data_IF_766974382593
#
_entry.id   IF_766974382593
#
_cell.length_a   1.000
_cell.length_b   1.000
_cell.length_c   1.000
_cell.angle_alpha   90.00
_cell.angle_beta   90.00
_cell.angle_gamma   90.00
#
_symmetry.space_group_name_H-M   'P 1'
#
loop_
_entity.id
_entity.type
_entity.pdbx_description
1 polymer ?
#
# COMPACT_ATOMS: atom_id res chain seq x y z
N UNK A 1 -0.47 16.39 16.01
CA UNK A 1 -1.59 16.81 15.33
C UNK A 1 -2.19 15.37 14.83
N UNK A 2 -2.76 14.69 15.20
CA UNK A 2 -3.52 13.25 14.54
C UNK A 2 -4.12 13.41 13.21
N UNK A 3 -3.17 13.28 11.94
CA UNK A 3 -4.04 13.16 10.51
C UNK A 3 -5.03 12.25 10.61
N UNK A 4 -6.46 12.71 10.03
CA UNK A 4 -7.50 11.86 10.18
C UNK A 4 -7.17 11.22 8.72
N UNK A 5 -6.52 11.72 8.04
CA UNK A 5 -6.86 11.50 6.54
C UNK A 5 -5.13 11.99 5.84
N UNK A 6 -5.01 10.18 4.87
CA UNK A 6 -4.00 10.30 4.07
C UNK A 6 -3.92 10.30 2.52
N UNK A 7 -3.31 11.07 1.79
CA UNK A 7 -2.71 11.33 0.72
C UNK A 7 -1.88 10.64 0.03
N UNK A 8 -1.98 9.44 -1.19
CA UNK A 8 -0.62 8.97 -1.39
C UNK A 8 -0.58 9.68 -2.70
N UNK A 9 0.86 10.33 -2.82
CA UNK A 9 1.51 11.03 -3.67
C UNK A 9 1.69 10.11 -5.16
N UNK A 10 1.70 8.87 -5.00
CA UNK A 10 1.97 8.17 -5.88
C UNK A 10 0.83 7.50 -7.12
N UNK A 11 0.11 7.95 -6.31
CA UNK A 11 -1.24 7.38 -7.02
C UNK A 11 -2.20 8.32 -7.21
N UNK A 12 -2.59 8.91 -8.22
CA UNK A 12 -3.27 9.83 -8.30
C UNK A 12 -4.81 9.07 -7.43
N UNK A 13 -5.29 9.96 -6.79
CA UNK A 13 -7.19 10.00 -6.77
C UNK A 13 -7.22 9.00 -5.30
N UNK A 14 -6.15 8.36 -5.16
CA UNK A 14 -5.50 7.35 -3.88
C UNK A 14 -5.96 8.18 -2.82
N UNK A 15 -7.07 7.90 -1.75
CA UNK A 15 -7.02 8.66 -0.32
C UNK A 15 -7.41 7.70 0.81
N UNK A 16 -7.19 7.55 2.07
CA UNK A 16 -7.38 7.48 2.99
C UNK A 16 -7.78 7.95 4.22
N UNK A 17 -8.83 7.86 4.61
CA UNK A 17 -9.49 8.50 5.50
C UNK A 17 -10.31 7.48 6.69
N UNK A 18 -9.97 7.54 7.90
CA UNK A 18 -10.77 7.47 9.19
C UNK A 18 -12.42 7.72 9.72
N UNK A 19 -13.01 6.61 9.29
CA UNK A 19 -14.53 7.33 9.61
C UNK A 19 -14.75 6.68 10.84
N UNK A 20 -15.94 7.37 11.71
CA UNK A 20 -16.37 7.07 12.76
C UNK A 20 -17.18 5.51 12.49
N UNK A 21 -16.86 4.55 13.42
CA UNK A 21 -16.99 3.78 13.09
C UNK A 21 -18.79 2.97 14.36
N UNK A 22 -18.09 3.92 15.71
CA UNK A 22 -19.23 4.13 16.40
C UNK A 22 -18.34 5.51 17.47
N UNK A 23 -19.05 5.55 18.85
CA UNK A 23 -18.25 6.79 19.71
C UNK A 23 -17.39 6.68 19.76
N UNK A 24 -16.42 5.41 19.81
CA UNK A 24 -15.34 5.39 20.26
C UNK A 24 -13.99 4.94 19.30
N UNK A 25 -14.78 4.21 17.95
CA UNK A 25 -13.46 3.51 17.35
C UNK A 25 -14.18 3.87 16.14
N UNK A 26 -12.59 4.17 15.19
CA UNK A 26 -12.58 4.62 13.59
C UNK A 26 -11.94 3.18 13.04
N UNK A 27 -12.43 3.79 11.59
CA UNK A 27 -12.13 2.55 10.76
C UNK A 27 -11.44 3.33 9.54
N UNK A 28 -10.35 2.55 8.88
CA UNK A 28 -10.04 3.84 7.93
C UNK A 28 -10.86 3.14 6.42
N UNK A 29 -11.31 4.11 5.46
CA UNK A 29 -11.29 3.41 4.33
C UNK A 29 -10.12 4.07 3.32
N UNK A 30 -10.80 3.72 2.36
CA UNK A 30 -10.11 3.87 1.25
C UNK A 30 -11.24 4.42 0.03
N UNK A 31 -10.36 5.48 -0.80
CA UNK A 31 -11.30 6.16 -2.14
C UNK A 31 -9.75 6.16 -3.04
N UNK A 32 -10.20 5.72 -4.54
CA UNK A 32 -9.39 5.63 -5.26
C UNK A 32 -9.87 6.51 -6.55
N UNK A 33 -10.72 7.29 -6.12
CA UNK A 33 -11.24 8.35 -7.28
C UNK A 33 -11.59 9.81 -6.33
N UNK A 34 -10.73 10.45 -6.01
CA UNK A 34 -10.37 12.05 -5.23
C UNK A 34 -11.79 12.04 -4.47
N UNK A 35 -12.05 10.78 -3.48
CA UNK A 35 -12.79 11.25 -3.02
C UNK A 35 -14.63 11.16 -2.96
N UNK A 36 -14.51 10.86 -3.99
CA UNK A 36 -16.18 10.41 -4.73
C UNK A 36 -16.79 9.84 -4.01
N UNK A 37 -16.17 8.56 -3.59
CA UNK A 37 -16.52 6.95 -3.39
C UNK A 37 -15.51 6.39 -2.24
N UNK A 38 -16.04 6.00 -1.35
CA UNK A 38 -15.31 5.54 0.63
C UNK A 38 -15.77 3.88 0.45
N UNK A 39 -14.80 3.06 0.21
CA UNK A 39 -14.65 1.89 0.59
C UNK A 39 -14.05 1.30 1.59
N UNK A 40 -14.61 0.37 2.41
CA UNK A 40 -14.30 -0.56 3.52
C UNK A 40 -12.58 -1.15 2.92
N UNK A 41 -11.69 -1.61 3.43
CA UNK A 41 -10.27 -1.84 3.42
C UNK A 41 -10.47 -3.50 3.54
N UNK A 42 -10.07 -4.88 2.16
CA UNK A 42 -10.20 -5.73 2.62
C UNK A 42 -8.74 -6.33 3.00
N UNK A 43 -9.08 -7.12 4.02
CA UNK A 43 -7.60 -7.99 4.60
C UNK A 43 -7.54 -9.46 3.86
N UNK A 44 -6.51 -9.87 3.44
CA UNK A 44 -6.39 -11.02 3.24
C UNK A 44 -5.93 -12.46 4.19
N UNK A 45 -5.40 -11.83 5.34
CA UNK A 45 -4.78 -12.97 6.01
C UNK A 45 -5.26 -12.34 7.42
N UNK A 46 -6.24 -11.58 8.17
CA UNK A 46 -6.56 -11.78 9.26
C UNK A 46 -7.13 -12.46 9.66
N UNK A 47 -6.65 -13.25 10.63
CA UNK A 47 -7.65 -13.83 11.40
C UNK A 47 -9.11 -13.54 11.55
N UNK A 48 -10.43 -14.80 11.15
CA UNK A 48 -11.42 -14.78 11.23
C UNK A 48 -11.87 -14.16 13.12
N UNK A 49 -11.04 -14.50 13.89
CA UNK A 49 -11.46 -14.33 15.33
C UNK A 49 -11.28 -12.74 15.73
N UNK A 50 -10.47 -12.37 14.84
CA UNK A 50 -9.85 -11.05 14.94
C UNK A 50 -10.53 -9.93 14.18
N UNK A 51 -11.63 -10.93 13.18
CA UNK A 51 -12.43 -9.83 12.26
C UNK A 51 -13.62 -9.00 12.34
N UNK A 52 -14.16 -9.02 13.71
CA UNK A 52 -14.81 -7.93 14.29
C UNK A 52 -13.53 -6.03 14.74
N UNK A 53 -12.83 -6.43 14.65
CA UNK A 53 -11.82 -4.92 14.90
C UNK A 53 -11.93 -3.95 13.79
N UNK A 54 -12.24 -2.65 14.17
CA UNK A 54 -12.36 -1.53 13.34
C UNK A 54 -10.42 -1.54 13.24
N UNK A 55 -10.07 -1.47 12.20
CA UNK A 55 -8.79 -1.18 11.85
C UNK A 55 -8.58 0.51 11.54
N UNK A 56 -8.17 1.00 12.20
CA UNK A 56 -7.46 2.48 12.33
C UNK A 56 -6.20 2.46 12.21
N UNK A 57 -5.92 3.34 11.01
CA UNK A 57 -4.21 3.63 10.50
C UNK A 57 -4.56 4.86 11.15
N UNK A 58 -3.19 4.76 11.75
CA UNK A 58 -2.35 6.27 12.28
C UNK A 58 -1.28 6.84 11.29
N UNK A 59 -1.85 7.57 10.43
CA UNK A 59 -1.17 8.35 9.30
C UNK A 59 0.24 9.05 10.06
N UNK A 60 0.30 9.39 10.84
CA UNK A 60 1.50 10.08 10.86
C UNK A 60 2.41 8.95 11.33
N UNK A 61 2.29 7.95 11.47
CA UNK A 61 3.57 6.89 11.25
C UNK A 61 4.01 6.17 10.07
N UNK A 62 3.06 7.06 9.16
CA UNK A 62 3.62 6.29 7.63
C UNK A 62 5.06 6.76 7.67
N UNK A 63 5.82 6.22 6.83
CA UNK A 63 7.31 6.22 6.36
C UNK A 63 7.07 6.02 4.87
N UNK A 64 7.25 7.31 4.32
CA UNK A 64 7.27 7.90 2.98
C UNK A 64 8.43 6.94 2.56
N UNK A 65 9.68 6.77 3.30
CA UNK A 65 10.69 6.15 2.63
C UNK A 65 10.57 4.73 2.23
N UNK A 66 9.54 4.22 3.26
CA UNK A 66 9.67 3.07 3.17
C UNK A 66 9.02 2.23 1.78
N UNK A 67 8.68 2.99 0.84
CA UNK A 67 8.73 2.35 -0.38
C UNK A 67 9.15 3.42 -1.30
N UNK A 68 10.26 2.89 -2.23
CA UNK A 68 10.25 3.79 -3.39
C UNK A 68 9.06 4.30 -4.53
N UNK A 69 9.61 5.88 -4.48
CA UNK A 69 8.42 6.32 -5.37
C UNK A 69 7.59 5.80 -6.47
N UNK A 70 8.61 5.27 -7.41
CA UNK A 70 8.53 4.55 -8.24
C UNK A 70 7.46 3.20 -8.08
N UNK A 71 7.12 2.63 -7.20
CA UNK A 71 6.27 1.99 -6.39
C UNK A 71 4.48 2.20 -5.87
N UNK A 72 3.80 2.07 -7.19
CA UNK A 72 2.70 2.41 -6.77
C UNK A 72 1.91 1.49 -6.03
N UNK A 73 2.06 0.35 -6.44
CA UNK A 73 1.38 -0.75 -5.92
C UNK A 73 1.02 -1.12 -4.32
N UNK A 74 2.58 -0.91 -3.97
CA UNK A 74 2.84 -1.20 -2.77
C UNK A 74 2.78 0.30 -1.21
N UNK A 75 1.69 0.01 -0.42
CA UNK A 75 2.37 0.92 0.75
C UNK A 75 2.37 -0.02 2.05
N UNK A 76 2.47 1.03 3.12
CA UNK A 76 2.75 0.53 4.53
C UNK A 76 2.12 1.45 5.22
N UNK A 77 1.03 0.57 6.25
CA UNK A 77 0.22 1.78 7.18
C UNK A 77 0.55 0.90 8.25
N UNK A 78 0.65 1.89 9.35
CA UNK A 78 0.38 1.31 10.92
C UNK A 78 -0.78 1.47 11.87
N UNK A 79 -0.82 0.17 12.87
CA UNK A 79 -1.73 0.56 13.69
C UNK A 79 -0.91 0.94 15.22
N UNK A 80 -1.12 1.56 16.15
CA UNK A 80 -0.77 2.09 17.02
C UNK A 80 -1.21 0.89 18.19
N UNK A 81 -0.72 0.49 19.04
CA UNK A 81 -0.99 -0.53 20.52
C UNK A 81 0.07 0.40 21.35
N UNK A 82 -0.27 -0.01 22.94
CA UNK A 82 0.71 0.32 23.69
C UNK A 82 2.00 -0.16 24.05
N UNK A 83 2.00 -1.52 23.53
CA UNK A 83 4.04 -2.19 22.87
C UNK A 83 4.44 -2.35 22.11
N UNK A 84 2.93 -2.23 21.01
CA UNK A 84 3.93 -2.40 19.65
C UNK A 84 3.05 -1.82 18.59
N UNK A 85 3.82 -1.73 17.23
CA UNK A 85 2.81 -1.35 16.01
C UNK A 85 2.54 -2.77 15.22
N UNK A 86 1.27 -2.95 14.59
CA UNK A 86 0.70 -3.86 13.83
C UNK A 86 0.61 -3.16 12.05
N UNK A 87 1.83 -3.63 11.34
CA UNK A 87 1.47 -3.00 10.45
C UNK A 87 1.29 -3.74 9.04
N UNK A 88 0.51 -2.99 8.45
CA UNK A 88 -0.45 -3.45 7.27
C UNK A 88 0.22 -3.34 6.05
N UNK A 89 0.37 -4.06 5.25
CA UNK A 89 0.77 -3.95 4.05
C UNK A 89 0.13 -4.10 2.56
N UNK A 90 -0.22 -3.54 1.84
CA UNK A 90 -0.70 -3.68 0.40
C UNK A 90 0.12 -3.94 -0.90
N UNK A 91 -0.19 -4.62 -1.54
CA UNK A 91 0.59 -5.25 -3.03
C UNK A 91 -0.34 -4.77 -4.50
N UNK A 92 -1.57 -4.03 -3.73
CA UNK A 92 -2.36 -3.32 -5.28
C UNK A 92 -2.91 -2.28 -4.78
N UNK A 93 -2.23 -1.55 -4.74
CA UNK A 93 -2.50 -0.06 -4.66
C UNK A 93 -4.00 -0.02 -3.59
N UNK A 94 -3.49 -0.65 -2.59
CA UNK A 94 -4.53 -0.59 -1.20
C UNK A 94 -6.12 -1.45 -1.42
N UNK A 95 -6.20 -2.12 -2.35
CA UNK A 95 -7.36 -2.16 -2.80
C UNK A 95 -7.62 -3.67 -1.35
N UNK A 96 -6.49 -4.43 -1.21
CA UNK A 96 -6.35 -5.36 -0.07
C UNK A 96 -5.28 -5.39 0.78
N UNK A 97 -5.40 -5.47 2.29
CA UNK A 97 -4.32 -5.34 2.89
C UNK A 97 -3.81 -6.35 3.59
N UNK A 98 -2.66 -7.06 3.72
CA UNK A 98 -2.14 -7.98 4.87
C UNK A 98 -1.40 -7.63 5.92
N UNK A 99 -1.69 -8.20 7.03
CA UNK A 99 -1.13 -7.73 8.56
C UNK A 99 0.42 -8.77 8.56
N UNK A 100 0.96 -7.83 8.81
CA UNK A 100 1.91 -8.17 9.05
C UNK A 100 2.41 -8.85 11.17
N UNK A 101 3.46 -9.42 11.34
CA UNK A 101 3.28 -9.52 12.35
C UNK A 101 3.62 -8.72 13.63
N UNK A 102 3.61 -8.31 14.70
CA UNK A 102 3.68 -6.85 15.16
C UNK A 102 4.95 -6.70 15.84
N UNK A 103 5.45 -5.32 15.51
CA UNK A 103 6.59 -4.92 15.48
C UNK A 103 6.95 -3.95 16.28
N UNK A 104 8.24 -3.29 16.88
CA UNK A 104 8.67 -2.60 17.77
C UNK A 104 9.57 -1.34 16.33
N UNK A 105 9.73 -1.80 14.87
CA UNK A 105 10.57 -1.11 13.99
C UNK A 105 9.68 -0.94 12.79
N UNK A 106 10.28 0.03 12.46
CA UNK A 106 9.57 -0.17 10.88
C UNK A 106 9.84 -1.14 9.63
N UNK A 107 9.39 -1.42 8.82
CA UNK A 107 9.09 -2.62 7.95
C UNK A 107 9.92 -1.54 6.91
N UNK A 108 10.94 -2.81 6.31
CA UNK A 108 11.55 -2.28 4.99
C UNK A 108 11.64 -3.27 3.74
N UNK A 109 11.83 -2.69 3.00
CA UNK A 109 11.51 -3.72 1.28
C UNK A 109 13.21 -3.78 0.66
N UNK A 110 13.54 -4.66 0.43
CA UNK A 110 14.65 -5.02 -0.24
C UNK A 110 14.46 -5.60 -1.63
N UNK A 111 15.11 -5.12 -2.31
CA UNK A 111 15.06 -5.38 -3.85
C UNK A 111 13.64 -5.34 -4.40
N UNK A 112 12.70 -3.96 -4.48
CA UNK A 112 11.55 -3.77 -4.90
C UNK A 112 10.04 -4.96 -4.15
N UNK A 113 10.52 -4.89 -2.65
CA UNK A 113 9.71 -5.80 -2.11
C UNK A 113 9.45 -7.42 -1.87
N UNK A 114 10.83 -8.09 -2.79
CA UNK A 114 11.31 -9.13 -3.17
C UNK A 114 11.36 -9.47 -1.26
N UNK A 115 12.09 -9.17 -0.32
CA UNK A 115 12.38 -8.99 1.11
C UNK A 115 11.71 -7.91 1.76
N UNK A 116 10.34 -8.54 2.76
CA UNK A 116 10.23 -7.57 3.88
C UNK A 116 10.74 -7.99 4.88
N UNK A 117 11.55 -6.92 5.33
CA UNK A 117 12.34 -6.71 7.08
C UNK A 117 11.76 -6.09 7.70
N UNK A 118 11.91 -7.00 9.06
CA UNK A 118 11.71 -5.64 10.00
C UNK A 118 12.57 -6.62 11.33
N UNK A 119 12.75 -5.20 12.68
CA UNK A 119 13.29 -6.02 13.97
C UNK A 119 12.37 -5.89 15.15
N UNK A 120 12.74 -7.24 15.99
CA UNK A 120 12.54 -7.32 16.81
C UNK A 120 13.38 -6.82 17.95
N UNK A 121 13.39 -5.33 18.67
CA UNK A 121 14.22 -5.16 19.54
C UNK A 121 14.28 -5.63 20.85
N UNK A 122 13.29 -6.48 21.55
CA UNK A 122 13.34 -6.79 22.75
C UNK A 122 13.73 -8.68 22.51
N UNK A 123 13.52 -9.11 21.53
CA UNK A 123 13.98 -10.29 21.07
C UNK A 123 15.51 -10.02 20.10
N UNK A 124 16.07 -9.37 19.55
CA UNK A 124 17.03 -9.06 19.21
C UNK A 124 16.60 -10.03 17.76
N UNK A 125 15.52 -10.50 17.49
CA UNK A 125 15.23 -11.38 16.12
C UNK A 125 15.11 -10.32 15.08
N UNK A 126 15.18 -11.04 13.80
CA UNK A 126 14.87 -10.45 13.01
C UNK A 126 13.64 -11.44 12.06
N UNK A 127 12.58 -10.31 11.34
CA UNK A 127 11.79 -11.09 10.81
C UNK A 127 11.35 -10.23 9.75
N UNK A 128 10.85 -11.92 8.88
CA UNK A 128 11.27 -11.43 7.28
C UNK A 128 10.20 -12.50 6.66
N UNK A 129 10.37 -11.83 5.25
CA UNK A 129 9.06 -13.10 3.99
C UNK A 129 9.15 -12.44 3.59
N UNK A 130 9.19 -13.54 1.96
CA UNK A 130 9.78 -13.36 0.85
C UNK A 130 8.96 -13.55 -0.11
N UNK A 131 7.28 -13.13 0.51
CA UNK A 131 6.31 -13.79 -0.19
C UNK A 131 5.06 -13.00 -0.36
N UNK A 132 5.00 -11.51 -0.26
CA UNK A 132 4.37 -10.74 0.01
C UNK A 132 3.60 -10.58 1.49
N UNK A 133 4.34 -10.81 2.25
CA UNK A 133 3.51 -10.62 3.42
C UNK A 133 2.83 -11.90 3.67
N UNK A 134 2.86 -13.11 2.83
CA UNK A 134 2.14 -14.18 3.35
C UNK A 134 2.48 -15.36 4.57
N UNK A 135 3.60 -15.30 4.49
CA UNK A 135 4.43 -16.03 5.18
C UNK A 135 5.65 -15.25 6.60
N UNK A 136 5.60 -15.26 7.52
CA UNK A 136 6.76 -14.68 8.20
C UNK A 136 7.48 -15.57 8.67
N UNK A 137 8.87 -15.35 8.92
CA UNK A 137 10.03 -16.09 9.33
C UNK A 137 11.12 -15.14 10.12
N UNK A 138 11.29 -15.66 11.78
CA UNK A 138 11.84 -15.17 12.60
C UNK A 138 13.05 -15.73 12.50
N UNK A 139 14.15 -14.69 12.58
CA UNK A 139 15.93 -15.26 12.82
C UNK A 139 16.41 -14.44 13.85
N UNK A 140 16.90 -15.15 15.25
CA UNK A 140 17.81 -14.67 16.54
C UNK A 140 19.11 -14.44 15.57
N UNK A 141 19.54 -13.25 15.25
CA UNK A 141 20.78 -12.45 14.55
C UNK A 141 22.08 -12.62 15.77
N UNK A 142 21.45 -11.69 16.79
CA UNK A 142 22.54 -11.35 17.86
C UNK A 142 22.29 -12.15 19.12
N UNK A 143 23.03 -13.24 19.79
CA UNK A 143 23.54 -14.11 20.75
C UNK A 143 23.65 -13.06 22.14
N UNK A 144 24.02 -11.77 21.96
CA UNK A 144 25.15 -10.91 23.19
C UNK A 144 23.75 -9.53 23.36
N UNK A 145 22.36 -9.74 22.61
CA UNK A 145 21.52 -8.62 22.70
C UNK A 145 22.01 -7.55 22.67
N UNK A 146 22.42 -6.61 21.31
CA UNK A 146 22.97 -5.63 21.39
C UNK A 146 21.58 -4.75 21.49
N UNK A 147 21.70 -3.40 21.72
CA UNK A 147 20.35 -2.61 21.43
C UNK A 147 20.57 -1.86 19.89
N UNK A 148 19.70 -2.46 19.21
CA UNK A 148 18.88 -2.09 17.61
C UNK A 148 18.99 -0.72 17.89
N UNK A 149 19.62 0.10 17.08
CA UNK A 149 19.29 1.80 16.56
C UNK A 149 18.72 2.06 15.57
N UNK A 150 19.01 1.50 14.34
CA UNK A 150 18.77 1.76 13.21
C UNK A 150 18.29 0.53 12.56
N UNK A 151 17.70 0.31 11.40
CA UNK A 151 17.79 -0.54 10.07
C UNK A 151 17.00 -0.12 8.92
N UNK A 152 18.02 -0.36 7.66
CA UNK A 152 17.83 0.48 6.72
C UNK A 152 18.10 -0.29 5.57
N UNK A 153 17.73 -0.15 4.37
CA UNK A 153 18.08 -0.93 3.08
C UNK A 153 19.85 0.10 2.55
N UNK A 154 20.61 -0.60 1.46
CA UNK A 154 22.06 0.41 0.98
C UNK A 154 21.28 0.68 0.00
N UNK A 155 20.66 -0.10 -0.87
CA UNK A 155 19.80 0.54 -1.73
C UNK A 155 18.00 0.40 -2.14
N UNK A 156 17.65 0.36 -3.10
CA UNK A 156 16.54 -0.14 -3.38
C UNK A 156 16.29 -1.45 -4.10
N UNK A 157 17.12 -1.49 -5.17
CA UNK A 157 17.52 -3.01 -5.81
C UNK A 157 18.09 -3.84 -5.12
N UNK A 158 18.70 -3.46 -4.08
CA UNK A 158 19.87 -4.18 -3.53
C UNK A 158 19.19 -5.46 -2.41
N UNK A 159 19.33 -6.76 -2.34
CA UNK A 159 18.61 -7.49 -0.92
C UNK A 159 19.41 -7.31 0.08
N UNK A 160 20.77 -6.19 0.58
CA UNK A 160 21.21 -6.23 1.43
C UNK A 160 20.54 -4.74 2.75
N UNK A 161 20.61 -5.08 3.70
CA UNK A 161 20.12 -4.52 4.32
C UNK A 161 21.38 -4.00 6.12
N UNK A 162 21.57 -3.19 6.37
CA UNK A 162 22.45 -2.50 7.42
C UNK A 162 21.21 -2.40 8.09
N UNK A 163 22.13 -3.65 9.74
CA UNK A 163 21.52 -2.96 10.83
C UNK A 163 22.99 -2.21 12.05
N UNK A 164 22.56 -1.48 12.71
CA UNK A 164 23.05 -0.24 13.21
C UNK A 164 22.74 -0.58 14.51
N UNK A 165 23.95 -0.89 15.92
CA UNK A 165 23.33 -1.86 17.27
C UNK A 165 24.62 -1.04 17.76
N UNK A 166 23.94 -0.89 18.92
CA UNK A 166 25.30 -1.06 20.20
C UNK A 166 25.43 -1.96 21.09
N UNK A 167 26.51 -2.40 20.71
CA UNK A 167 27.12 -3.56 22.04
C UNK A 167 26.57 -3.32 23.77
N UNK A 168 25.85 -4.12 23.99
CA UNK A 168 25.63 -4.10 25.56
C UNK A 168 26.39 -4.04 26.45
N UNK A 169 28.19 -4.69 25.83
CA UNK A 169 29.52 -5.26 26.74
C UNK A 169 29.94 -3.79 27.23
N UNK A 170 30.54 -3.59 25.23
CA UNK A 170 31.63 -3.16 24.95
C UNK A 170 31.27 -1.07 24.44
N UNK A 171 30.04 -0.93 24.52
CA UNK A 171 29.21 0.16 23.84
C UNK A 171 29.64 0.77 22.53
N UNK A 172 29.98 0.37 21.83
CA UNK A 172 30.95 0.72 20.31
C UNK A 172 29.69 0.25 19.57
N UNK A 173 29.42 1.02 18.72
CA UNK A 173 28.45 0.73 17.38
C UNK A 173 29.09 0.30 16.67
N UNK A 174 27.97 -0.95 16.14
CA UNK A 174 28.44 -1.73 15.27
C UNK A 174 27.51 -1.99 14.21
N UNK A 175 28.02 -2.30 13.20
CA UNK A 175 27.29 -2.47 11.84
C UNK A 175 27.46 -3.93 10.84
N UNK A 176 26.01 -4.11 11.11
CA UNK A 176 25.96 -5.56 10.63
C UNK A 176 25.17 -5.57 9.36
N UNK A 177 25.60 -6.11 8.21
CA UNK A 177 25.34 -6.56 6.82
C UNK A 177 23.97 -7.68 6.85
N UNK A 178 23.18 -7.37 6.23
CA UNK A 178 22.03 -8.93 5.70
C UNK A 178 22.24 -9.10 4.75
N UNK A 179 22.62 -10.27 4.03
CA UNK A 179 22.85 -10.01 2.85
C UNK A 179 21.89 -11.70 2.37
N UNK A 180 20.68 -10.64 1.33
CA UNK A 180 19.64 -12.36 1.05
C UNK A 180 20.20 -12.56 -0.47
N UNK A 181 21.41 -12.40 -1.31
CA UNK A 181 21.65 -12.64 -2.71
C UNK A 181 21.54 -13.68 -2.61
N UNK A 182 21.87 -14.80 -1.59
CA UNK A 182 22.22 -15.78 -1.55
C UNK A 182 20.70 -17.03 -2.06
N UNK A 183 19.60 -16.16 -1.53
CA UNK A 183 18.28 -16.93 -1.55
C UNK A 183 17.91 -16.61 -2.86
N UNK A 184 17.80 -15.35 -3.22
CA UNK A 184 17.64 -14.84 -4.54
C UNK A 184 18.26 -14.93 -5.86
N UNK A 185 19.52 -16.15 -5.76
CA UNK A 185 20.60 -16.48 -6.34
C UNK A 185 20.28 -16.63 -8.30
N UNK A 186 19.14 -17.04 -8.77
CA UNK A 186 18.59 -16.56 -10.22
C UNK A 186 17.99 -15.39 -10.36
N UNK A 187 18.43 -14.93 -11.36
CA UNK A 187 17.31 -13.78 -12.34
C UNK A 187 16.05 -14.33 -12.66
N UNK A 188 15.01 -13.50 -12.66
CA UNK A 188 13.83 -13.88 -12.55
C UNK A 188 13.82 -13.67 -14.36
N UNK A 189 12.97 -14.87 -14.53
CA UNK A 189 12.90 -14.83 -16.28
C UNK A 189 11.19 -14.14 -16.42
N UNK A 190 10.73 -13.96 -18.11
CA UNK A 190 9.58 -13.52 -18.12
C UNK A 190 8.16 -14.62 -17.85
N UNK A 191 8.22 -15.95 -17.74
CA UNK A 191 7.15 -16.51 -16.96
C UNK A 191 7.19 -16.47 -15.49
N UNK A 192 8.40 -16.17 -14.69
CA UNK A 192 8.11 -15.39 -13.06
C UNK A 192 7.47 -14.63 -12.79
N UNK A 193 6.89 -13.44 -13.95
CA UNK A 193 6.22 -12.17 -13.77
C UNK A 193 4.50 -12.80 -13.71
N UNK A 194 4.36 -11.92 -13.06
CA UNK A 194 2.51 -12.04 -13.33
C UNK A 194 2.03 -10.75 -13.91
N UNK A 195 0.94 -10.67 -14.62
CA UNK A 195 0.32 -9.31 -14.96
C UNK A 195 -0.95 -9.22 -14.93
N UNK A 196 -1.12 -8.15 -13.83
CA UNK A 196 -2.91 -7.64 -13.49
C UNK A 196 -3.21 -6.56 -13.55
N UNK A 197 -4.29 -5.94 -13.92
CA UNK A 197 -4.80 -4.12 -13.66
C UNK A 197 -4.63 -4.27 -12.43
N UNK A 198 -4.06 -2.87 -12.37
CA UNK A 198 -4.18 -1.94 -10.54
C UNK A 198 -5.33 -1.69 -10.36
N UNK A 199 -5.93 -2.10 -9.51
CA UNK A 199 -7.73 -2.20 -8.90
C UNK A 199 -8.05 -0.43 -8.12
N UNK A 200 -9.26 -0.30 -8.84
CA UNK A 200 -10.14 1.04 -8.09
C UNK A 200 -11.34 0.85 -7.52
N UNK A 201 -11.91 1.90 -6.92
CA UNK A 201 -12.56 1.78 -6.32
C UNK A 201 -13.96 1.13 -6.87
N UNK A 202 -13.83 0.88 -8.49
CA UNK A 202 -15.40 0.59 -9.14
C UNK A 202 -14.85 -0.22 -10.49
N UNK A 203 -13.89 -0.85 -10.18
CA UNK A 203 -12.89 -2.03 -11.13
C UNK A 203 -12.03 -1.69 -11.43
N UNK A 204 -11.43 -1.20 -12.66
CA UNK A 204 -9.82 -0.57 -12.81
C UNK A 204 -10.04 0.67 -13.89
N UNK A 205 -10.63 1.16 -14.47
CA UNK A 205 -10.71 2.23 -15.17
C UNK A 205 -10.90 3.19 -13.83
N UNK A 206 -9.83 4.78 -14.40
CA UNK A 206 -10.14 5.76 -13.46
C UNK A 206 -9.50 6.87 -14.62
N UNK A 207 -10.51 7.82 -15.07
CA UNK A 207 -10.42 9.07 -15.87
C UNK A 207 -9.97 8.37 -17.19
N UNK A 208 -10.51 7.73 -17.61
CA UNK A 208 -10.30 6.59 -18.79
C UNK A 208 -8.75 5.66 -19.07
N UNK A 209 -8.65 5.84 -18.40
CA UNK A 209 -6.83 5.05 -17.94
C UNK A 209 -7.44 3.82 -17.11
N UNK A 210 -6.73 2.92 -17.79
CA UNK A 210 -6.46 1.03 -16.50
C UNK A 210 -4.83 0.95 -16.66
N UNK A 211 -4.52 0.64 -15.33
CA UNK A 211 -2.61 0.55 -15.48
C UNK A 211 -2.88 -0.73 -15.41
N UNK A 212 -1.91 -1.86 -16.34
CA UNK A 212 -1.51 -3.34 -16.31
C UNK A 212 -0.16 -3.11 -16.15
N UNK A 213 0.13 -3.98 -14.58
CA UNK A 213 1.05 -4.28 -13.91
C UNK A 213 1.83 -5.31 -14.25
N UNK A 214 3.11 -5.40 -14.12
CA UNK A 214 4.05 -6.59 -14.22
C UNK A 214 4.27 -6.51 -13.13
N UNK A 215 4.13 -7.77 -12.02
CA UNK A 215 4.95 -7.89 -10.80
C UNK A 215 5.73 -9.29 -10.53
N UNK A 216 6.89 -9.71 -10.03
CA UNK A 216 7.09 -11.37 -9.55
C UNK A 216 5.99 -11.45 -9.07
N UNK A 217 5.90 -13.66 -9.10
CA UNK A 217 5.32 -14.22 -8.50
C UNK A 217 5.68 -14.20 -7.16
N UNK A 218 4.74 -14.04 -5.83
CA UNK A 218 5.44 -14.27 -4.87
C UNK A 218 6.08 -15.44 -4.09
N UNK A 219 5.64 -16.37 -4.91
CA UNK A 219 5.88 -17.61 -4.77
C UNK A 219 7.11 -18.41 -5.28
N UNK A 220 7.97 -17.55 -6.33
CA UNK A 220 9.26 -18.02 -6.48
C UNK A 220 10.18 -16.53 -6.62
N UNK A 221 11.51 -17.43 -5.59
CA UNK A 221 12.31 -17.04 -5.34
C UNK A 221 13.32 -16.22 -6.78
N UNK A 222 13.34 -15.74 -7.23
CA UNK A 222 14.18 -14.59 -8.03
C UNK A 222 14.62 -13.35 -8.04
N UNK A 223 15.60 -12.73 -8.81
CA UNK A 223 15.92 -11.25 -8.28
C UNK A 223 15.30 -10.69 -9.54
N UNK A 224 14.12 -9.83 -8.99
CA UNK A 224 13.73 -8.80 -9.98
C UNK A 224 14.74 -7.66 -10.46
N UNK A 225 14.95 -7.86 -11.55
CA UNK A 225 15.29 -6.76 -12.30
C UNK A 225 14.40 -5.42 -12.88
N UNK A 226 13.19 -5.70 -13.00
CA UNK A 226 11.65 -4.96 -14.07
C UNK A 226 12.69 -3.15 -12.76
N UNK A 227 12.79 -2.41 -13.87
CA UNK A 227 13.38 -0.64 -12.99
C UNK A 227 11.96 -0.28 -12.93
N UNK A 228 10.72 -0.56 -13.80
CA UNK A 228 9.36 -0.70 -13.34
C UNK A 228 8.32 -1.53 -13.15
N UNK A 229 7.54 -1.44 -12.55
CA UNK A 229 6.69 -3.09 -12.43
C UNK A 229 5.42 -1.99 -13.19
N UNK A 230 4.62 -1.17 -13.92
CA UNK A 230 3.85 -0.76 -14.68
C UNK A 230 4.30 -1.32 -15.89
N UNK A 231 3.24 -1.94 -17.19
CA UNK A 231 3.77 -2.89 -18.11
C UNK A 231 3.11 -1.57 -19.09
N UNK A 232 1.93 -1.17 -18.61
CA UNK A 232 1.20 -0.46 -20.01
C UNK A 232 0.44 0.44 -19.36
N UNK A 233 -0.19 1.41 -19.90
CA UNK A 233 -0.92 2.25 -18.99
C UNK A 233 -2.32 2.03 -20.62
N UNK A 234 -3.82 1.51 -20.55
CA UNK A 234 -4.27 1.09 -21.44
C UNK A 234 -4.92 2.47 -21.29
N UNK A 235 -5.95 2.57 -22.51
CA UNK A 235 -7.34 3.48 -22.89
C UNK A 235 -8.75 2.63 -21.96
N UNK A 236 -9.37 3.14 -21.14
CA UNK A 236 -10.46 2.26 -21.36
C UNK A 236 -11.67 3.50 -21.72
N UNK A 237 -12.56 2.79 -21.39
CA UNK A 237 -14.11 3.45 -21.63
C UNK A 237 -14.16 4.28 -19.92
N UNK A 238 -14.74 5.39 -20.55
CA UNK A 238 -15.27 6.15 -19.21
C UNK A 238 -15.98 5.83 -18.61
N UNK A 239 -16.20 6.02 -17.15
CA UNK A 239 -17.77 5.56 -16.07
C UNK A 239 -17.81 6.71 -15.30
N UNK A 240 -19.06 6.80 -15.49
CA UNK A 240 -19.67 7.89 -14.25
C UNK A 240 -18.99 8.57 -13.60
N UNK A 241 -18.25 7.67 -12.56
CA UNK A 241 -16.89 7.65 -11.69
C UNK A 241 -16.06 8.38 -12.28
N UNK A 242 -15.65 8.78 -13.25
CA UNK A 242 -14.49 9.70 -14.01
C UNK A 242 -15.45 11.13 -14.06
N UNK A 243 -16.60 11.74 -14.04
CA UNK A 243 -17.09 12.85 -13.45
C UNK A 243 -17.75 13.42 -12.21
N UNK A 244 -16.99 14.08 -11.51
CA UNK A 244 -17.41 14.80 -10.38
C UNK A 244 -18.17 15.50 -10.36
N UNK A 245 -19.28 16.01 -9.78
CA UNK A 245 -20.59 16.93 -9.71
C UNK A 245 -20.01 18.64 -9.99
N UNK A 246 -20.65 19.00 -10.50
CA UNK A 246 -20.43 20.39 -11.13
C UNK A 246 -20.87 21.18 -10.15
N UNK A 247 -20.99 22.67 -10.23
CA UNK A 247 -20.90 23.30 -9.16
C UNK A 247 -22.14 23.37 -8.74
N UNK A 248 -23.24 23.83 -7.57
CA UNK A 248 -24.95 23.40 -7.22
C UNK A 248 -25.15 22.30 -7.57
N UNK A 249 -24.72 20.92 -7.73
CA UNK A 249 -24.52 20.29 -7.79
C UNK A 249 -24.28 18.76 -6.40
N UNK A 250 -24.84 18.36 -5.71
CA UNK A 250 -24.40 16.88 -4.50
C UNK A 250 -24.67 15.61 -5.42
N UNK A 251 -23.59 15.00 -5.19
CA UNK A 251 -23.96 13.43 -5.33
C UNK A 251 -25.20 12.96 -4.51
N UNK A 252 -25.66 11.81 -5.40
CA UNK A 252 -26.74 11.27 -4.68
C UNK A 252 -26.23 9.86 -5.31
N UNK A 253 -25.60 8.73 -4.81
CA UNK A 253 -25.45 7.51 -5.22
C UNK A 253 -24.31 7.79 -6.32
N UNK A 254 -24.72 7.52 -7.63
CA UNK A 254 -23.78 7.23 -8.97
C UNK A 254 -24.47 8.77 -9.76
N UNK A 255 -25.92 9.42 -8.92
CA UNK A 255 -26.03 10.34 -10.13
C UNK A 255 -25.66 11.98 -9.21
N UNK A 256 -25.74 13.32 -9.75
CA UNK A 256 -25.64 14.26 -9.24
C UNK A 256 -26.63 14.83 -9.55
N UNK A 257 -27.39 14.93 -8.38
CA UNK A 257 -28.89 16.29 -8.16
C UNK A 257 -28.51 17.64 -7.74
N UNK A 258 -29.19 18.28 -8.55
CA UNK A 258 -29.08 19.64 -8.28
C UNK A 258 -29.57 20.13 -6.89
N UNK A 259 -29.07 21.26 -6.15
CA UNK A 259 -29.30 21.50 -4.59
C UNK A 259 -30.24 22.42 -4.45
N UNK A 260 -31.04 22.86 -5.73
CA UNK A 260 -32.09 23.53 -5.94
C UNK A 260 -32.65 23.63 -6.90
N UNK A 261 -34.01 22.96 -6.94
CA UNK A 261 -34.70 22.70 -7.88
C UNK A 261 -34.71 23.81 -9.24
N UNK A 262 -34.08 24.79 -8.74
CA UNK A 262 -34.64 25.82 -10.17
C UNK A 262 -33.22 25.77 -10.85
N UNK A 263 -32.20 25.06 -10.60
CA UNK A 263 -31.13 24.89 -11.14
C UNK A 263 -31.21 24.16 -12.56
N UNK A 264 -30.73 24.96 -13.74
CA UNK A 264 -30.95 23.88 -15.40
C UNK A 264 -29.80 22.98 -15.01
N UNK A 265 -30.43 21.64 -15.84
CA UNK A 265 -29.20 20.51 -15.92
C UNK A 265 -28.36 20.51 -16.59
N UNK A 266 -27.06 20.40 -16.66
CA UNK A 266 -26.07 20.92 -17.39
C UNK A 266 -25.84 19.83 -18.84
N UNK A 267 -25.21 20.45 -18.92
CA UNK A 267 -24.61 19.81 -20.65
C UNK A 267 -23.79 17.95 -19.85
N UNK A 268 -24.47 17.07 -21.07
CA UNK A 268 -23.97 16.00 -20.83
C UNK A 268 -22.11 16.08 -21.16
N UNK A 269 -21.29 15.47 -20.14
CA UNK A 269 -19.72 15.41 -20.58
C UNK A 269 -19.89 14.14 -21.28
N UNK A 270 -19.29 14.66 -22.07
CA UNK A 270 -18.21 13.46 -23.33
C UNK A 270 -17.12 12.84 -22.70
N UNK A 271 -16.90 11.64 -22.73
CA UNK A 271 -15.65 11.22 -22.47
C UNK A 271 -14.61 11.43 -23.76
N UNK A 272 -13.55 12.42 -24.30
CA UNK A 272 -12.60 11.81 -25.13
C UNK A 272 -12.33 10.69 -25.59
N UNK A 273 -12.84 10.26 -26.90
CA UNK A 273 -12.12 9.37 -27.81
C UNK A 273 -13.07 7.84 -28.06
N UNK A 274 -14.07 7.95 -27.25
CA UNK A 274 -14.66 6.87 -27.86
C UNK A 274 -15.80 6.98 -28.96
N UNK A 275 -16.02 5.97 -30.03
CA UNK A 275 -16.63 5.31 -30.90
C UNK A 275 -18.25 5.64 -31.36
N UNK A 276 -18.87 4.97 -29.49
CA UNK A 276 -19.97 5.05 -29.27
C UNK A 276 -20.01 6.27 -28.30
N UNK A 277 -21.31 6.89 -28.36
CA UNK A 277 -21.99 7.96 -27.67
C UNK A 277 -22.44 7.44 -26.11
N UNK A 278 -21.61 7.35 -25.23
CA UNK A 278 -21.69 6.83 -24.03
C UNK A 278 -22.07 7.87 -23.28
N UNK A 279 -22.72 8.55 -23.24
CA UNK A 279 -23.32 10.17 -22.76
C UNK A 279 -23.19 10.07 -20.85
N UNK A 280 -22.61 10.03 -20.32
CA UNK A 280 -22.65 10.40 -18.86
C UNK A 280 -23.50 11.86 -18.97
N UNK A 281 -24.36 11.96 -18.09
CA UNK A 281 -24.98 12.64 -17.31
C UNK A 281 -23.94 13.36 -16.64
N UNK A 282 -23.02 14.51 -16.42
CA UNK A 282 -22.87 15.01 -15.11
C UNK A 282 -24.27 15.54 -14.78
N UNK A 283 -24.16 15.63 -13.25
CA UNK A 283 -25.25 16.85 -12.68
C UNK A 283 -23.99 17.91 -12.01
#
# INVERSE_FOLDING_TARGET
>A
MEYNFFIDKRTEGLLYLNFPANDKEFQTRRSSNNGRSWHDIKFLNHNNSESSQSVQFKFHLHDAKAVPNHFEMIDIQYQDHVTALTPFITFDGGHSWKVAAKTKSNIILLNHGSVLLSVDKDTNSINYSFDEATTWLSYKLFSNNPKVLYIGRLSNNDLKAVIVSRDSTTKKIKFTTLDFSRIFNLDCNMSHYREWYLPTSNGFCYKGLKIKMRTRHSNILCMDKLVNHIKTIEKCSCVPDDFGCTFRYKPNADICVPDDVSIKKPDPKKCAGEPNEVIHLPG
#
